data_IF_268606060627
#
_entry.id   IF_268606060627
#
_cell.length_a   1.000
_cell.length_b   1.000
_cell.length_c   1.000
_cell.angle_alpha   90.00
_cell.angle_beta   90.00
_cell.angle_gamma   90.00
#
_symmetry.space_group_name_H-M   'P 1'
#
loop_
_entity.id
_entity.type
_entity.pdbx_description
1 polymer ?
#
# COMPACT_ATOMS: atom_id res chain seq x y z
N UNK A 1 -59.44 37.80 -34.42
CA UNK A 1 -58.55 37.26 -34.66
C UNK A 1 -58.18 35.84 -35.66
N UNK A 2 -57.27 35.99 -36.79
CA UNK A 2 -57.04 34.91 -36.83
C UNK A 2 -56.02 34.39 -36.21
N UNK A 3 -56.16 32.65 -35.31
CA UNK A 3 -54.99 32.02 -34.79
C UNK A 3 -53.65 31.87 -35.42
N UNK A 4 -52.55 32.91 -35.42
CA UNK A 4 -51.10 32.14 -35.50
C UNK A 4 -50.74 31.02 -34.92
N UNK A 5 -49.82 30.70 -35.62
CA UNK A 5 -49.25 29.39 -34.41
C UNK A 5 -47.75 30.02 -33.75
N UNK A 6 -47.84 29.14 -32.75
CA UNK A 6 -46.16 29.57 -32.01
C UNK A 6 -45.37 29.47 -32.88
N UNK A 7 -44.26 30.32 -32.12
CA UNK A 7 -42.48 30.83 -32.64
C UNK A 7 -41.85 29.88 -31.76
N UNK A 8 -41.01 29.20 -31.72
CA UNK A 8 -40.53 28.79 -30.78
C UNK A 8 -38.89 29.02 -31.45
N UNK A 9 -38.48 29.27 -30.09
CA UNK A 9 -36.51 29.44 -30.04
C UNK A 9 -35.60 29.20 -29.47
N UNK A 10 -34.78 28.61 -29.97
CA UNK A 10 -33.59 27.29 -29.98
C UNK A 10 -32.91 27.74 -28.24
N UNK A 11 -33.11 26.33 -27.74
CA UNK A 11 -32.82 26.18 -26.45
C UNK A 11 -31.15 25.34 -26.08
N UNK A 12 -30.79 25.78 -24.54
CA UNK A 12 -29.46 24.76 -24.67
C UNK A 12 -29.56 24.68 -23.42
N UNK A 13 -29.30 22.91 -23.23
CA UNK A 13 -29.08 22.29 -22.02
C UNK A 13 -27.39 22.09 -21.43
N UNK A 14 -27.29 21.71 -20.49
CA UNK A 14 -25.65 21.12 -20.59
C UNK A 14 -25.82 19.67 -19.38
N UNK A 15 -25.51 18.54 -19.50
CA UNK A 15 -25.76 17.40 -18.91
C UNK A 15 -24.19 16.47 -18.72
N UNK A 16 -24.04 15.58 -17.89
CA UNK A 16 -23.12 15.01 -17.57
C UNK A 16 -23.35 13.85 -18.35
N UNK A 17 -22.64 12.75 -19.55
CA UNK A 17 -22.67 12.14 -19.92
C UNK A 17 -22.94 10.67 -19.15
N UNK A 18 -23.74 9.71 -19.72
CA UNK A 18 -23.93 8.13 -19.34
C UNK A 18 -24.68 9.21 -18.15
N UNK A 19 -25.33 10.10 -17.82
CA UNK A 19 -26.58 10.32 -16.19
C UNK A 19 -27.79 10.40 -17.13
N UNK A 20 -28.92 10.83 -16.16
CA UNK A 20 -30.21 10.93 -16.11
C UNK A 20 -30.57 12.04 -16.15
N UNK A 21 -30.89 13.28 -16.63
CA UNK A 21 -31.39 14.66 -15.90
C UNK A 21 -32.52 14.86 -16.06
N UNK A 22 -33.25 15.73 -15.63
CA UNK A 22 -34.63 16.40 -15.76
C UNK A 22 -34.38 17.53 -15.75
N UNK A 23 -34.73 18.39 -17.06
CA UNK A 23 -34.59 19.18 -17.79
C UNK A 23 -35.54 20.54 -17.66
N UNK A 24 -35.52 21.82 -17.04
CA UNK A 24 -36.44 22.62 -17.53
C UNK A 24 -36.92 22.74 -18.88
N UNK A 25 -38.59 23.49 -18.57
CA UNK A 25 -39.29 23.43 -19.77
C UNK A 25 -38.67 24.50 -20.94
N UNK A 26 -38.43 23.62 -22.07
CA UNK A 26 -38.23 24.07 -23.83
C UNK A 26 -39.02 25.74 -23.96
N UNK A 27 -40.57 26.03 -23.26
CA UNK A 27 -41.54 26.54 -23.90
C UNK A 27 -40.98 28.34 -23.00
N UNK A 28 -40.01 28.17 -22.48
CA UNK A 28 -40.08 29.58 -21.66
C UNK A 28 -39.87 30.32 -22.28
N UNK A 29 -38.65 30.27 -23.65
CA UNK A 29 -38.45 31.20 -24.80
C UNK A 29 -39.63 31.41 -25.52
N UNK A 30 -40.20 30.46 -25.91
CA UNK A 30 -41.30 30.51 -26.74
C UNK A 30 -42.55 31.68 -27.15
N UNK A 31 -42.75 32.11 -28.12
CA UNK A 31 -44.21 33.21 -27.90
C UNK A 31 -44.77 32.56 -28.70
N UNK A 32 -45.93 33.34 -28.70
CA UNK A 32 -47.58 33.16 -29.50
C UNK A 32 -47.66 34.86 -29.59
N UNK A 33 -48.65 35.12 -30.74
CA UNK A 33 -49.31 36.41 -30.61
C UNK A 33 -50.28 36.91 -30.05
N UNK A 34 -51.02 35.98 -30.03
CA UNK A 34 -52.06 35.43 -29.41
C UNK A 34 -52.13 35.44 -28.06
N UNK A 35 -50.43 35.19 -27.43
CA UNK A 35 -50.24 34.89 -26.03
C UNK A 35 -51.24 33.62 -25.21
N UNK A 36 -51.52 32.79 -26.54
CA UNK A 36 -52.10 31.44 -26.15
C UNK A 36 -50.91 30.64 -24.84
N UNK A 37 -51.69 30.23 -24.14
CA UNK A 37 -50.90 29.31 -23.33
C UNK A 37 -50.13 27.91 -24.12
N UNK A 38 -48.43 27.73 -24.38
CA UNK A 38 -47.95 26.73 -24.74
C UNK A 38 -47.70 25.51 -24.08
N UNK A 39 -47.98 24.56 -24.94
CA UNK A 39 -47.46 22.97 -24.95
C UNK A 39 -46.60 22.66 -25.89
N UNK A 40 -46.10 21.63 -25.46
CA UNK A 40 -44.86 20.87 -26.85
C UNK A 40 -45.86 20.03 -27.29
N UNK A 41 -46.11 19.87 -28.11
CA UNK A 41 -47.28 18.59 -29.22
C UNK A 41 -46.61 17.89 -29.77
N UNK A 42 -45.49 17.89 -30.04
CA UNK A 42 -44.27 17.05 -31.28
C UNK A 42 -43.31 17.31 -30.59
N UNK A 43 -42.22 16.18 -30.68
CA UNK A 43 -41.21 15.92 -30.64
C UNK A 43 -40.14 15.06 -31.73
N UNK A 44 -39.01 15.39 -32.22
CA UNK A 44 -38.52 14.25 -33.17
C UNK A 44 -37.03 14.31 -33.16
N UNK A 45 -36.33 12.87 -33.71
CA UNK A 45 -34.59 12.86 -33.38
C UNK A 45 -34.69 14.51 -34.19
N UNK A 46 -34.39 14.88 -35.62
CA UNK A 46 -33.57 15.98 -36.29
C UNK A 46 -35.16 16.90 -37.23
N UNK A 47 -34.74 18.19 -37.53
CA UNK A 47 -35.66 19.17 -37.77
C UNK A 47 -36.44 18.35 -39.64
N UNK A 48 -36.00 17.19 -39.93
CA UNK A 48 -36.79 16.33 -40.88
C UNK A 48 -38.09 15.62 -40.19
N UNK A 49 -37.82 15.83 -39.41
CA UNK A 49 -39.50 14.81 -38.24
C UNK A 49 -39.08 13.59 -38.29
N UNK A 50 -37.78 13.03 -38.09
CA UNK A 50 -37.22 11.93 -38.02
C UNK A 50 -37.77 11.27 -36.93
N UNK A 51 -38.89 10.00 -36.38
CA UNK A 51 -39.27 9.27 -35.15
C UNK A 51 -39.84 10.06 -34.58
N UNK A 52 -40.85 11.09 -35.62
CA UNK A 52 -41.75 12.29 -34.81
C UNK A 52 -42.78 11.57 -33.60
N UNK A 53 -42.74 12.07 -32.25
CA UNK A 53 -43.26 11.15 -31.63
C UNK A 53 -44.60 12.74 -30.89
N UNK A 54 -45.26 12.19 -29.98
CA UNK A 54 -46.17 12.81 -29.37
C UNK A 54 -45.73 13.82 -28.37
N UNK A 55 -45.59 14.33 -27.85
CA UNK A 55 -45.24 14.87 -25.92
C UNK A 55 -46.24 14.33 -25.42
N UNK A 56 -45.62 13.45 -24.41
CA UNK A 56 -47.25 12.90 -23.52
C UNK A 56 -46.39 12.61 -22.08
N UNK A 57 -45.31 12.45 -21.69
CA UNK A 57 -44.18 12.30 -20.86
C UNK A 57 -43.74 10.59 -20.60
N UNK A 58 -43.74 10.27 -21.60
CA UNK A 58 -43.77 8.32 -21.72
C UNK A 58 -43.01 8.13 -23.17
N UNK A 59 -43.53 9.21 -24.64
CA UNK A 59 -43.21 8.71 -25.25
C UNK A 59 -41.16 8.92 -25.62
N UNK A 60 -40.76 8.17 -26.07
CA UNK A 60 -38.78 8.38 -26.27
C UNK A 60 -38.94 9.00 -27.96
N UNK A 61 -37.26 9.36 -28.37
CA UNK A 61 -36.46 9.57 -29.49
C UNK A 61 -35.35 9.16 -29.06
N UNK A 62 -34.84 8.47 -29.79
CA UNK A 62 -33.40 8.50 -29.79
C UNK A 62 -32.42 9.44 -30.87
N UNK A 63 -31.85 10.59 -30.00
CA UNK A 63 -30.68 11.34 -30.82
C UNK A 63 -29.83 10.43 -31.61
N UNK A 64 -28.86 11.96 -32.26
CA UNK A 64 -28.03 11.30 -33.20
C UNK A 64 -27.07 10.57 -32.36
N UNK A 65 -26.30 11.12 -31.48
CA UNK A 65 -25.71 10.79 -30.36
C UNK A 65 -25.78 9.42 -29.89
N UNK A 66 -27.12 9.08 -29.58
CA UNK A 66 -27.13 7.75 -28.85
C UNK A 66 -28.36 8.26 -27.70
N UNK A 67 -28.24 9.67 -27.00
CA UNK A 67 -29.18 10.30 -26.18
C UNK A 67 -30.48 9.62 -26.18
N UNK A 68 -31.34 9.64 -25.08
CA UNK A 68 -33.06 9.09 -24.99
C UNK A 68 -33.78 10.46 -24.35
N UNK A 69 -34.66 10.82 -25.03
CA UNK A 69 -35.42 12.08 -24.91
C UNK A 69 -36.54 11.71 -24.41
N UNK A 70 -37.45 12.07 -23.35
CA UNK A 70 -38.85 11.57 -22.78
C UNK A 70 -39.30 13.14 -22.76
N UNK A 71 -40.00 13.66 -23.18
CA UNK A 71 -40.86 14.76 -23.61
C UNK A 71 -42.42 15.09 -22.83
N UNK A 72 -42.57 15.75 -21.72
CA UNK A 72 -43.85 15.96 -21.80
C UNK A 72 -44.53 17.25 -22.15
N UNK A 73 -45.96 17.02 -22.04
CA UNK A 73 -46.60 18.38 -23.05
C UNK A 73 -46.12 19.33 -22.40
N UNK A 74 -45.75 19.91 -20.95
CA UNK A 74 -45.67 21.44 -20.43
C UNK A 74 -43.81 21.19 -20.88
N UNK A 75 -43.31 21.01 -21.65
CA UNK A 75 -42.02 21.28 -22.02
C UNK A 75 -40.88 20.99 -21.44
N UNK A 76 -41.23 20.38 -19.74
CA UNK A 76 -40.42 19.88 -19.48
C UNK A 76 -39.91 18.19 -19.94
N UNK A 77 -38.35 18.20 -19.85
CA UNK A 77 -38.32 16.50 -20.28
C UNK A 77 -36.98 16.07 -19.40
N UNK A 78 -37.05 14.81 -19.69
CA UNK A 78 -35.83 13.91 -19.12
C UNK A 78 -34.76 13.49 -20.53
N UNK A 79 -34.04 13.90 -20.00
CA UNK A 79 -33.01 13.25 -20.86
C UNK A 79 -31.83 12.68 -20.16
N UNK A 80 -31.62 10.59 -20.91
CA UNK A 80 -30.39 10.46 -20.60
C UNK A 80 -29.49 10.11 -21.66
N UNK A 81 -28.40 10.84 -21.18
CA UNK A 81 -27.07 10.79 -21.97
C UNK A 81 -26.40 9.78 -22.42
N UNK A 82 -26.21 9.76 -23.29
CA UNK A 82 -25.12 8.12 -24.07
C UNK A 82 -23.71 8.68 -23.30
N UNK A 83 -22.97 7.62 -23.02
CA UNK A 83 -21.36 7.41 -22.37
C UNK A 83 -21.18 7.75 -24.15
N UNK A 84 -19.74 8.87 -23.76
CA UNK A 84 -18.92 9.00 -24.63
C UNK A 84 -17.49 8.97 -24.63
N UNK A 85 -16.87 8.92 -25.62
CA UNK A 85 -15.67 9.04 -25.62
C UNK A 85 -15.17 10.15 -25.61
N UNK A 86 -13.95 10.65 -24.71
CA UNK A 86 -14.06 12.52 -24.87
C UNK A 86 -12.63 12.30 -25.25
N UNK A 87 -11.79 11.52 -25.76
CA UNK A 87 -10.57 11.13 -26.00
C UNK A 87 -9.86 12.34 -27.32
N UNK A 88 -10.49 12.39 -28.10
CA UNK A 88 -10.18 13.79 -28.90
C UNK A 88 -10.57 15.22 -28.33
N UNK A 89 -9.66 15.82 -27.83
CA UNK A 89 -9.74 17.10 -27.82
C UNK A 89 -9.90 17.70 -29.32
N UNK A 90 -11.20 17.84 -30.04
CA UNK A 90 -11.81 18.86 -30.67
C UNK A 90 -11.35 19.11 -32.01
N UNK A 91 -11.14 18.05 -32.97
CA UNK A 91 -11.21 18.35 -34.23
C UNK A 91 -12.83 18.27 -34.82
N UNK A 92 -13.44 17.73 -33.98
CA UNK A 92 -15.18 17.80 -34.09
C UNK A 92 -16.12 19.07 -33.55
N UNK A 93 -15.83 19.41 -32.73
CA UNK A 93 -16.29 20.53 -31.90
C UNK A 93 -16.64 20.19 -30.04
N UNK A 94 -17.19 19.99 -29.70
CA UNK A 94 -17.63 20.01 -28.05
C UNK A 94 -18.85 18.89 -28.54
N UNK A 95 -18.70 17.57 -27.89
CA UNK A 95 -19.87 16.77 -27.43
C UNK A 95 -21.43 16.91 -27.54
N UNK A 96 -22.32 17.76 -28.96
CA UNK A 96 -23.34 18.60 -28.64
C UNK A 96 -24.27 17.54 -29.21
N UNK A 97 -24.81 17.02 -28.67
CA UNK A 97 -26.60 16.31 -29.16
C UNK A 97 -27.39 17.06 -29.06
N UNK A 98 -28.49 16.59 -30.32
CA UNK A 98 -29.58 17.71 -30.56
C UNK A 98 -31.07 17.06 -30.29
N UNK A 99 -31.84 17.28 -30.42
CA UNK A 99 -33.24 16.94 -31.29
C UNK A 99 -34.03 18.43 -31.19
N UNK A 100 -35.45 17.78 -31.72
CA UNK A 100 -36.97 19.19 -32.16
C UNK A 100 -37.82 18.96 -31.75
N UNK A 101 -38.43 20.26 -31.49
CA UNK A 101 -40.03 20.30 -30.80
C UNK A 101 -40.95 21.10 -31.86
N UNK A 102 -42.04 21.35 -31.72
CA UNK A 102 -42.92 21.89 -31.88
C UNK A 102 -43.81 21.99 -30.96
N UNK A 103 -43.53 23.50 -30.49
CA UNK A 103 -44.76 24.23 -29.52
C UNK A 103 -46.32 24.23 -29.98
N UNK A 104 -46.65 24.00 -29.29
CA UNK A 104 -48.58 24.02 -29.46
C UNK A 104 -49.36 24.88 -28.39
N UNK A 105 -50.35 25.52 -29.33
CA UNK A 105 -51.31 27.03 -28.83
C UNK A 105 -52.54 26.21 -28.36
N UNK A 106 -52.76 25.19 -28.23
CA UNK A 106 -54.57 24.22 -27.95
C UNK A 106 -54.60 24.17 -29.02
N UNK A 107 -54.28 24.79 -30.87
CA UNK A 107 -55.02 24.37 -31.98
C UNK A 107 -54.01 24.43 -32.95
N UNK A 108 -52.95 24.82 -33.12
CA UNK A 108 -51.91 24.78 -34.29
C UNK A 108 -50.09 24.26 -33.42
N UNK A 109 -49.26 23.63 -34.30
CA UNK A 109 -47.67 23.22 -33.96
C UNK A 109 -47.47 24.76 -34.74
N UNK A 110 -46.35 25.15 -34.07
CA UNK A 110 -45.47 25.95 -34.57
C UNK A 110 -45.29 25.48 -36.02
N UNK A 111 -44.92 26.64 -36.66
CA UNK A 111 -44.56 25.80 -38.35
C UNK A 111 -43.19 25.34 -38.42
N UNK A 112 -42.16 25.38 -37.97
CA UNK A 112 -40.70 25.08 -38.01
C UNK A 112 -40.35 24.39 -36.81
N UNK A 113 -39.83 23.38 -37.18
CA UNK A 113 -38.96 22.84 -35.91
C UNK A 113 -38.04 23.52 -34.87
N UNK A 114 -38.13 23.63 -33.54
CA UNK A 114 -37.33 24.21 -32.85
C UNK A 114 -36.18 23.19 -32.43
N UNK A 115 -35.18 23.82 -32.34
CA UNK A 115 -33.69 22.83 -32.17
C UNK A 115 -33.52 22.76 -30.56
N UNK A 116 -33.34 21.87 -29.92
CA UNK A 116 -32.41 21.88 -28.64
C UNK A 116 -31.43 21.03 -28.48
N UNK A 117 -30.22 21.85 -28.09
CA UNK A 117 -29.11 21.56 -28.15
C UNK A 117 -28.26 21.02 -26.42
N UNK A 118 -28.11 19.80 -26.09
CA UNK A 118 -27.35 19.61 -25.31
C UNK A 118 -26.07 18.96 -25.06
N UNK A 119 -25.11 19.85 -24.58
CA UNK A 119 -23.70 19.70 -24.70
C UNK A 119 -23.40 18.48 -23.13
N UNK A 120 -22.51 17.96 -23.62
CA UNK A 120 -22.69 16.51 -22.66
C UNK A 120 -21.06 16.81 -22.48
N UNK A 121 -20.61 16.63 -21.07
CA UNK A 121 -19.60 16.87 -20.38
C UNK A 121 -19.07 15.57 -19.84
N UNK A 122 -17.36 16.09 -19.81
CA UNK A 122 -16.67 14.58 -19.78
C UNK A 122 -16.66 14.51 -18.11
N UNK A 123 -16.61 13.07 -17.73
CA UNK A 123 -16.32 12.61 -16.65
C UNK A 123 -14.67 12.14 -16.53
N UNK A 124 -14.07 12.58 -14.93
CA UNK A 124 -12.97 12.23 -14.78
C UNK A 124 -12.55 11.09 -14.31
N UNK A 125 -11.79 10.21 -13.98
CA UNK A 125 -11.46 9.44 -12.89
C UNK A 125 -11.07 9.70 -11.41
N UNK A 126 -11.11 9.11 -10.81
CA UNK A 126 -10.28 9.83 -9.33
C UNK A 126 -9.95 9.29 -8.78
N UNK A 127 -8.70 8.91 -8.68
CA UNK A 127 -7.61 7.98 -7.98
C UNK A 127 -7.26 8.54 -6.21
N UNK A 128 -7.12 7.77 -5.53
CA UNK A 128 -6.95 7.67 -3.88
C UNK A 128 -5.97 7.06 -3.31
N UNK A 129 -5.13 8.12 -2.41
CA UNK A 129 -3.83 7.62 -1.64
C UNK A 129 -4.06 6.71 -1.42
N UNK A 130 -3.47 5.49 -1.24
CA UNK A 130 -3.17 4.24 -0.77
C UNK A 130 -2.12 4.05 0.63
N UNK A 131 -2.13 3.23 1.51
CA UNK A 131 -0.84 3.40 2.17
C UNK A 131 -1.49 1.90 2.90
N UNK A 132 0.00 1.12 2.44
CA UNK A 132 0.30 -0.71 2.99
C UNK A 132 1.32 -0.93 4.11
N UNK A 133 1.68 -1.68 4.25
CA UNK A 133 2.95 -2.39 5.38
C UNK A 133 3.32 -3.23 5.27
N UNK A 134 4.66 -3.44 5.19
CA UNK A 134 5.34 -5.02 5.21
C UNK A 134 6.35 -5.24 6.12
N UNK A 135 6.33 -6.43 6.16
CA UNK A 135 7.19 -6.93 7.19
C UNK A 135 8.51 -7.29 7.01
N UNK A 136 9.45 -7.69 7.74
CA UNK A 136 10.72 -7.86 7.14
C UNK A 136 10.74 -9.28 6.86
N UNK A 137 11.68 -9.10 5.46
CA UNK A 137 11.55 -10.48 4.35
C UNK A 137 10.33 -11.05 4.13
N UNK A 138 8.72 -9.98 3.95
CA UNK A 138 8.00 -10.63 3.60
C UNK A 138 7.70 -9.66 2.41
N UNK A 139 6.75 -10.21 1.91
CA UNK A 139 5.61 -9.92 0.48
C UNK A 139 4.24 -8.98 1.11
N UNK A 140 3.84 -8.37 0.66
CA UNK A 140 2.18 -7.63 0.35
C UNK A 140 2.18 -7.49 -0.94
N UNK A 141 0.24 -7.96 -1.23
CA UNK A 141 -0.46 -7.65 -2.38
C UNK A 141 -1.87 -6.88 -2.06
N UNK A 142 -1.86 -6.05 -3.41
CA UNK A 142 -2.83 -5.35 -2.99
C UNK A 142 -3.13 -4.72 -4.40
N UNK A 143 -4.16 -3.86 -4.63
CA UNK A 143 -4.53 -3.43 -5.79
C UNK A 143 -5.00 -1.67 -6.05
N UNK A 144 -4.07 -0.61 -5.88
CA UNK A 144 -4.56 0.56 -6.21
C UNK A 144 -5.63 1.09 -6.85
N UNK A 145 -6.38 0.40 -8.10
CA UNK A 145 -7.67 0.71 -8.50
C UNK A 145 -8.85 0.00 -7.32
N UNK A 146 -8.69 -0.83 -7.27
CA UNK A 146 -9.95 -1.90 -6.80
C UNK A 146 -9.95 -1.74 -5.02
N UNK A 147 -8.77 -1.03 -4.70
CA UNK A 147 -8.89 -1.47 -3.19
C UNK A 147 -8.39 -2.82 -2.95
N UNK A 148 -8.10 -3.91 -3.57
CA UNK A 148 -7.78 -5.00 -3.13
C UNK A 148 -6.68 -5.41 -1.83
N UNK A 149 -6.35 -5.81 -0.66
CA UNK A 149 -5.65 -5.52 -0.31
C UNK A 149 -5.59 -4.73 0.94
N UNK A 150 -6.63 -4.16 1.59
CA UNK A 150 -6.40 -3.08 2.24
C UNK A 150 -6.28 -1.73 2.25
N UNK A 151 -6.35 -1.46 1.18
CA UNK A 151 -5.82 0.03 0.41
C UNK A 151 -7.20 0.36 0.02
N UNK A 152 -7.36 1.71 -0.34
CA UNK A 152 -8.61 2.46 -0.97
C UNK A 152 -8.61 2.11 -2.33
N UNK A 153 -10.61 1.81 -2.57
CA UNK A 153 -10.43 2.42 -4.06
C UNK A 153 -10.61 3.29 -4.67
N UNK A 154 -10.50 3.53 -6.19
CA UNK A 154 -10.66 4.40 -6.72
C UNK A 154 -11.89 4.66 -7.09
N UNK A 155 -12.50 5.53 -7.47
CA UNK A 155 -13.81 6.14 -8.03
C UNK A 155 -13.93 6.30 -9.91
N UNK A 156 -14.16 5.39 -9.94
CA UNK A 156 -14.15 4.86 -12.00
C UNK A 156 -14.99 5.63 -12.24
N UNK A 157 -15.24 6.72 -13.50
CA UNK A 157 -15.96 6.70 -14.06
C UNK A 157 -16.79 5.83 -15.12
N UNK A 158 -17.51 6.29 -16.14
CA UNK A 158 -18.18 5.44 -17.43
C UNK A 158 -17.00 5.05 -18.34
N UNK A 159 -16.15 5.76 -18.54
CA UNK A 159 -14.89 5.48 -19.61
C UNK A 159 -14.29 4.24 -19.82
N UNK A 160 -14.46 3.11 -19.08
CA UNK A 160 -13.72 1.91 -19.59
C UNK A 160 -13.22 1.79 -20.69
N UNK A 161 -11.80 0.89 -20.75
CA UNK A 161 -10.93 0.18 -19.58
C UNK A 161 -10.12 1.66 -19.09
N UNK A 162 -9.90 0.63 -17.79
CA UNK A 162 -8.72 1.60 -16.92
C UNK A 162 -7.60 1.17 -16.53
N UNK A 163 -6.52 2.08 -16.79
CA UNK A 163 -5.37 1.39 -16.56
C UNK A 163 -4.37 2.25 -16.13
N UNK A 164 -2.96 2.22 -15.58
CA UNK A 164 -2.17 2.80 -15.05
C UNK A 164 -1.10 3.22 -16.16
N UNK A 165 -1.04 4.27 -16.29
CA UNK A 165 -0.76 5.38 -17.74
C UNK A 165 0.67 5.05 -17.05
N UNK A 166 1.30 5.23 -15.94
CA UNK A 166 2.41 5.30 -15.23
C UNK A 166 2.85 5.19 -13.67
N UNK A 167 3.87 5.06 -13.23
CA UNK A 167 4.25 4.75 -11.58
C UNK A 167 5.74 5.04 -11.65
N UNK A 168 5.79 5.61 -10.55
CA UNK A 168 7.33 6.50 -10.65
C UNK A 168 7.47 6.62 -8.80
N UNK A 169 8.76 6.34 -8.41
CA UNK A 169 8.52 6.05 -6.80
C UNK A 169 9.43 8.16 -6.57
N UNK A 170 8.85 8.25 -5.95
CA UNK A 170 8.46 9.91 -5.23
C UNK A 170 9.33 10.42 -3.86
N UNK A 171 9.22 8.79 -3.20
CA UNK A 171 10.12 9.08 -2.00
C UNK A 171 10.48 7.76 -1.86
N UNK A 172 11.72 8.03 -1.50
CA UNK A 172 12.92 6.30 -1.41
C UNK A 172 14.10 6.78 -1.75
N UNK A 173 15.29 5.39 -1.94
CA UNK A 173 16.16 5.61 -2.81
C UNK A 173 15.90 4.76 -4.15
N UNK A 174 15.89 5.23 -5.44
CA UNK A 174 15.65 4.32 -6.39
C UNK A 174 17.12 3.48 -6.71
N UNK A 175 16.73 2.21 -7.24
CA UNK A 175 17.68 1.51 -7.15
C UNK A 175 17.87 0.98 -8.80
N UNK A 176 16.48 0.87 -9.66
CA UNK A 176 16.18 0.35 -10.41
C UNK A 176 14.91 0.72 -11.06
N UNK A 177 14.20 0.66 -12.17
CA UNK A 177 12.66 0.75 -12.93
C UNK A 177 12.96 0.62 -14.07
N UNK A 178 12.27 -0.95 -13.99
CA UNK A 178 12.64 -1.69 -15.53
C UNK A 178 10.42 -1.58 -15.92
N UNK A 179 10.13 -1.12 -17.23
CA UNK A 179 8.89 -1.83 -17.47
C UNK A 179 9.23 -3.59 -18.29
N UNK A 180 8.68 -4.29 -17.82
CA UNK A 180 8.50 -5.60 -18.86
C UNK A 180 7.03 -4.92 -19.96
N UNK A 181 7.22 -4.96 -21.08
CA UNK A 181 6.49 -4.91 -22.47
C UNK A 181 5.38 -6.02 -23.11
N UNK A 182 6.22 -6.81 -22.37
CA UNK A 182 5.47 -8.06 -22.63
C UNK A 182 4.44 -8.60 -21.32
N UNK A 183 4.37 -8.23 -20.41
CA UNK A 183 3.08 -8.33 -19.57
C UNK A 183 2.85 -7.14 -18.81
N UNK A 184 3.17 -5.98 -19.35
CA UNK A 184 3.18 -4.80 -18.88
C UNK A 184 2.82 -4.62 -17.18
N UNK A 185 3.92 -5.23 -16.65
CA UNK A 185 4.46 -5.31 -15.35
C UNK A 185 5.70 -3.61 -15.09
N UNK A 186 5.20 -2.97 -14.11
CA UNK A 186 6.78 -2.24 -13.77
C UNK A 186 7.38 -2.80 -12.58
N UNK A 187 8.78 -2.81 -12.70
CA UNK A 187 9.21 -3.01 -11.39
C UNK A 187 10.25 -1.93 -11.07
N UNK A 188 9.93 -1.48 -9.71
CA UNK A 188 10.72 -0.74 -9.57
C UNK A 188 11.35 -1.02 -8.06
N UNK A 189 12.85 -1.52 -8.51
CA UNK A 189 13.81 -1.47 -7.13
C UNK A 189 13.98 -0.57 -6.18
N UNK A 190 14.30 -0.06 -5.15
CA UNK A 190 14.73 0.31 -3.86
C UNK A 190 15.47 0.00 -2.73
N UNK A 191 16.36 0.80 -2.23
CA UNK A 191 17.21 0.55 -0.91
C UNK A 191 16.08 -0.71 0.08
N UNK A 192 14.80 -0.44 0.16
CA UNK A 192 13.94 -0.61 1.38
C UNK A 192 13.36 -2.28 0.35
N UNK A 193 12.61 -2.33 -0.97
CA UNK A 193 12.22 -3.21 -1.26
C UNK A 193 11.93 -3.53 -2.56
N UNK A 194 10.73 -4.11 -3.49
CA UNK A 194 10.94 -3.87 -4.38
C UNK A 194 9.66 -4.03 -4.91
N UNK A 195 8.29 -3.21 -5.42
CA UNK A 195 7.76 -3.23 -6.41
C UNK A 195 7.61 -3.75 -7.63
N UNK A 196 6.55 -4.88 -7.78
CA UNK A 196 5.79 -5.14 -9.11
C UNK A 196 4.53 -5.09 -9.68
N UNK A 197 4.04 -4.12 -9.92
CA UNK A 197 2.67 -3.64 -10.52
C UNK A 197 2.30 -3.23 -11.78
N UNK A 198 1.35 -4.11 -12.22
CA UNK A 198 0.73 -4.54 -13.10
C UNK A 198 0.29 -3.20 -13.98
N UNK A 199 0.17 -2.76 -14.89
CA UNK A 199 -0.24 -1.63 -15.52
C UNK A 199 -1.60 -1.71 -16.51
N UNK A 200 -1.61 -2.93 -16.58
CA UNK A 200 -3.36 -2.83 -17.25
C UNK A 200 -4.24 -2.39 -16.01
N UNK A 201 -3.67 -3.65 -14.67
CA UNK A 201 -5.27 -3.37 -13.83
C UNK A 201 -4.93 -2.92 -12.12
N UNK A 202 -3.73 -2.46 -12.35
CA UNK A 202 -3.23 -2.21 -10.64
C UNK A 202 -2.74 -3.22 -9.34
N UNK A 203 -2.88 -4.10 -9.93
CA UNK A 203 -2.56 -4.99 -9.07
C UNK A 203 -0.69 -5.13 -8.95
N UNK A 204 -0.47 -5.07 -7.66
CA UNK A 204 1.07 -5.13 -7.21
C UNK A 204 1.33 -5.73 -6.07
N UNK A 205 2.20 -6.52 -6.08
CA UNK A 205 3.00 -7.31 -4.91
C UNK A 205 4.59 -6.18 -4.69
N UNK A 206 4.45 -6.30 -3.58
CA UNK A 206 5.49 -5.00 -2.60
C UNK A 206 6.58 -6.51 -1.89
N UNK A 207 7.67 -6.36 -1.93
CA UNK A 207 8.50 -7.34 -1.19
C UNK A 207 9.59 -6.35 -0.76
N UNK A 208 9.91 -7.14 0.65
CA UNK A 208 10.82 -6.60 1.37
C UNK A 208 11.87 -6.44 1.39
N UNK A 209 13.29 -5.78 0.80
CA UNK A 209 14.60 -6.09 0.66
C UNK A 209 15.53 -6.91 1.66
N UNK A 210 14.94 -6.53 3.11
CA UNK A 210 15.65 -6.47 4.22
C UNK A 210 15.10 -7.85 4.76
N UNK A 211 15.48 -8.83 5.07
CA UNK A 211 15.50 -10.41 5.40
C UNK A 211 16.15 -10.64 6.83
N UNK A 212 15.19 -11.82 7.65
CA UNK A 212 15.81 -11.79 8.98
C UNK A 212 16.94 -12.55 8.56
N UNK A 213 17.80 -12.35 9.72
CA UNK A 213 19.12 -13.14 9.85
C UNK A 213 18.96 -13.90 10.52
N UNK A 214 19.28 -15.62 10.10
CA UNK A 214 19.04 -16.08 11.06
C UNK A 214 20.08 -17.67 11.49
N UNK A 215 20.02 -18.12 12.26
CA UNK A 215 21.49 -19.12 12.84
C UNK A 215 20.36 -19.90 13.33
N UNK A 216 20.96 -21.30 12.68
CA UNK A 216 19.90 -22.57 13.40
C UNK A 216 21.02 -23.04 13.30
N UNK A 217 21.52 -24.64 14.26
CA UNK A 217 21.80 -25.87 14.60
C UNK A 217 23.26 -25.03 14.49
N UNK A 218 23.92 -24.21 14.96
CA UNK A 218 25.55 -24.09 14.52
C UNK A 218 26.28 -24.99 15.09
N UNK A 219 27.36 -25.13 14.24
CA UNK A 219 28.33 -26.54 14.51
C UNK A 219 29.57 -25.57 15.10
N UNK A 220 29.71 -24.59 14.97
CA UNK A 220 31.12 -24.05 15.82
C UNK A 220 30.93 -22.19 15.31
N UNK A 221 31.40 -21.28 16.20
CA UNK A 221 31.26 -19.95 15.94
C UNK A 221 31.41 -19.35 14.74
N UNK A 222 31.65 -20.06 13.64
CA UNK A 222 32.04 -19.40 12.48
C UNK A 222 30.35 -19.18 11.84
N UNK A 223 29.29 -20.16 12.37
CA UNK A 223 28.29 -20.25 11.64
C UNK A 223 27.38 -18.74 12.07
N UNK A 224 27.93 -18.24 13.32
CA UNK A 224 27.43 -16.58 13.68
C UNK A 224 28.54 -15.88 12.74
N UNK A 225 29.60 -15.98 12.89
CA UNK A 225 30.22 -14.84 12.00
C UNK A 225 29.83 -14.65 10.62
N UNK A 226 29.62 -16.20 9.85
CA UNK A 226 29.35 -16.11 8.61
C UNK A 226 27.69 -15.50 8.26
N UNK A 227 26.73 -15.31 9.48
CA UNK A 227 25.65 -14.61 9.42
C UNK A 227 25.74 -13.35 9.30
N UNK A 228 27.05 -12.71 9.85
CA UNK A 228 27.36 -11.49 10.36
C UNK A 228 27.29 -10.84 11.36
N UNK A 229 26.92 -11.99 12.41
CA UNK A 229 27.03 -12.22 14.26
C UNK A 229 28.38 -12.20 14.51
N UNK A 230 28.49 -11.39 15.40
CA UNK A 230 29.89 -11.70 16.71
C UNK A 230 29.48 -11.79 18.01
N UNK A 231 30.38 -12.82 18.67
CA UNK A 231 30.39 -13.35 19.74
C UNK A 231 32.01 -13.28 20.78
N UNK A 232 31.46 -12.68 21.74
CA UNK A 232 32.87 -12.26 22.45
C UNK A 232 32.43 -12.71 24.25
N UNK A 233 32.92 -13.34 24.52
CA UNK A 233 33.09 -13.70 25.69
C UNK A 233 33.40 -13.26 26.88
N UNK A 234 33.02 -13.42 27.97
CA UNK A 234 33.70 -12.56 29.40
C UNK A 234 33.43 -13.07 30.46
N UNK A 235 34.54 -13.51 31.28
CA UNK A 235 34.75 -14.37 32.52
C UNK A 235 35.09 -13.54 33.74
N UNK A 236 36.38 -13.77 33.65
CA UNK A 236 36.94 -12.71 35.22
C UNK A 236 36.95 -11.49 34.24
N UNK A 237 36.44 -10.81 33.24
CA UNK A 237 36.64 -8.94 33.17
C UNK A 237 35.19 -8.53 32.51
N UNK A 238 34.72 -8.04 32.65
CA UNK A 238 33.46 -7.21 32.24
C UNK A 238 33.38 -6.69 30.89
N UNK A 239 32.03 -6.41 30.31
CA UNK A 239 32.22 -5.95 29.12
C UNK A 239 32.00 -4.81 29.27
N UNK A 240 31.78 -3.96 30.46
CA UNK A 240 31.01 -2.62 30.85
C UNK A 240 32.09 -1.77 30.57
N UNK A 241 32.27 -0.19 30.34
CA UNK A 241 32.76 1.20 30.80
C UNK A 241 33.17 0.84 32.01
N UNK A 242 32.66 0.76 32.89
CA UNK A 242 32.81 0.65 34.36
C UNK A 242 32.39 -0.93 34.99
N UNK A 243 33.43 -1.90 35.55
CA UNK A 243 32.71 -3.06 35.75
C UNK A 243 32.18 -2.63 36.77
N UNK A 244 30.75 -4.11 36.88
CA UNK A 244 29.95 -3.89 38.40
C UNK A 244 29.02 -3.51 38.02
N UNK A 245 28.88 -2.56 36.30
CA UNK A 245 28.06 -1.44 36.53
C UNK A 245 27.12 -1.49 34.56
N UNK A 246 26.06 -2.52 34.33
CA UNK A 246 25.98 -2.24 33.43
C UNK A 246 25.47 -1.07 32.18
N UNK A 247 24.67 -0.10 33.47
CA UNK A 247 23.99 1.65 33.14
C UNK A 247 25.78 2.34 32.35
N UNK A 248 26.42 1.89 32.70
CA UNK A 248 27.60 2.60 32.21
C UNK A 248 27.98 2.68 31.26
N UNK A 249 27.00 1.36 29.86
CA UNK A 249 27.30 1.31 28.33
C UNK A 249 28.31 -0.01 28.62
N UNK A 250 28.37 -0.43 27.21
CA UNK A 250 29.27 -1.45 26.81
C UNK A 250 31.03 -0.86 26.78
N UNK A 251 32.00 -1.32 26.59
CA UNK A 251 33.23 -1.10 25.96
C UNK A 251 33.71 -1.94 24.79
N UNK A 252 33.41 -0.77 23.84
CA UNK A 252 32.97 -1.95 22.57
C UNK A 252 34.81 -2.13 22.30
N UNK A 253 35.79 -0.86 22.85
CA UNK A 253 37.09 -1.51 22.75
C UNK A 253 37.48 -2.78 23.27
N UNK A 254 36.84 -3.27 23.91
CA UNK A 254 37.04 -5.01 24.83
C UNK A 254 36.23 -6.15 23.30
N UNK A 255 35.85 -5.62 22.81
CA UNK A 255 35.08 -6.58 21.86
C UNK A 255 35.90 -6.65 20.73
N UNK A 256 37.19 -7.74 21.18
CA UNK A 256 38.48 -7.79 20.18
C UNK A 256 38.50 -9.45 19.86
N UNK A 257 39.88 -9.96 18.80
CA UNK A 257 40.22 -11.13 18.86
C UNK A 257 40.52 -11.68 20.21
N UNK A 258 40.28 -11.22 21.35
CA UNK A 258 41.19 -11.90 22.69
C UNK A 258 39.93 -12.19 23.49
N UNK A 259 38.67 -11.49 23.58
CA UNK A 259 37.33 -11.64 23.70
C UNK A 259 36.57 -12.97 22.95
N UNK A 260 36.41 -12.96 21.44
CA UNK A 260 36.06 -13.75 20.60
C UNK A 260 36.53 -14.74 20.90
N UNK A 261 37.83 -14.89 21.19
CA UNK A 261 38.83 -16.22 21.54
C UNK A 261 38.42 -16.99 22.74
N UNK A 262 37.29 -16.43 23.49
CA UNK A 262 37.16 -17.34 25.01
C UNK A 262 35.73 -17.50 24.36
N UNK A 263 34.71 -17.49 23.40
CA UNK A 263 33.77 -18.24 22.62
C UNK A 263 34.35 -19.46 22.37
N UNK A 264 33.42 -20.67 23.22
CA UNK A 264 33.46 -21.98 22.89
C UNK A 264 32.41 -22.72 22.37
N UNK A 265 32.79 -23.05 21.09
CA UNK A 265 31.22 -23.94 21.18
C UNK A 265 31.23 -25.85 21.26
N UNK A 266 30.16 -25.84 21.71
CA UNK A 266 29.91 -27.49 22.31
C UNK A 266 28.97 -28.22 20.82
N UNK A 267 29.91 -29.11 19.88
CA UNK A 267 28.07 -29.70 19.45
C UNK A 267 28.43 -31.29 19.71
N UNK A 268 27.84 -31.81 19.60
CA UNK A 268 27.57 -33.63 20.50
C UNK A 268 26.47 -34.17 19.37
N UNK A 269 27.18 -33.74 18.01
CA UNK A 269 26.16 -34.78 17.38
C UNK A 269 24.49 -34.45 17.34
N UNK A 270 23.70 -33.62 17.11
CA UNK A 270 22.73 -33.16 17.38
C UNK A 270 21.52 -33.46 18.54
N UNK A 271 22.21 -33.28 20.05
CA UNK A 271 21.81 -33.45 21.07
C UNK A 271 20.98 -32.20 21.42
N UNK A 272 20.36 -32.06 22.57
CA UNK A 272 19.92 -30.00 23.27
C UNK A 272 20.88 -29.37 23.89
N UNK A 273 21.91 -29.86 24.03
CA UNK A 273 23.17 -29.76 24.76
C UNK A 273 24.48 -28.90 23.88
N UNK A 274 24.00 -28.65 22.42
CA UNK A 274 24.78 -27.58 21.52
C UNK A 274 24.43 -26.23 22.24
N UNK A 275 25.82 -25.62 21.32
CA UNK A 275 26.01 -24.23 21.19
C UNK A 275 27.23 -23.47 21.89
N UNK A 276 26.88 -22.15 21.76
CA UNK A 276 28.22 -21.04 22.03
C UNK A 276 28.02 -20.98 23.59
N UNK A 277 29.11 -21.36 24.13
CA UNK A 277 29.29 -20.44 25.44
C UNK A 277 30.53 -19.46 26.08
N UNK A 278 31.05 -19.70 27.16
CA UNK A 278 32.09 -18.68 27.84
C UNK A 278 33.52 -19.31 28.50
N UNK A 279 34.79 -19.33 27.97
CA UNK A 279 35.54 -19.76 28.66
C UNK A 279 36.58 -19.34 28.44
N UNK A 280 37.39 -19.09 29.82
CA UNK A 280 39.10 -18.84 30.09
C UNK A 280 40.42 -19.05 29.40
N UNK A 281 40.09 -20.60 29.44
CA UNK A 281 41.25 -21.32 29.27
C UNK A 281 40.71 -22.06 27.77
N UNK A 282 41.27 -22.61 26.69
CA UNK A 282 41.64 -23.87 26.23
C UNK A 282 41.05 -24.91 26.43
N UNK A 283 40.22 -26.17 26.97
CA UNK A 283 40.09 -27.54 27.11
C UNK A 283 39.26 -28.16 27.84
N UNK A 284 37.95 -27.74 28.21
CA UNK A 284 36.93 -28.66 28.67
C UNK A 284 35.63 -28.67 27.65
N UNK A 285 35.52 -29.23 27.27
CA UNK A 285 34.08 -29.81 26.39
C UNK A 285 32.57 -29.87 27.76
N UNK A 286 32.86 -30.12 28.93
CA UNK A 286 32.03 -29.76 29.72
C UNK A 286 31.43 -28.27 30.49
N UNK A 287 32.17 -27.56 30.15
CA UNK A 287 31.82 -26.59 31.02
C UNK A 287 31.82 -25.48 29.84
N UNK A 288 31.54 -25.53 28.51
CA UNK A 288 31.66 -24.31 27.53
C UNK A 288 30.13 -24.19 27.74
N UNK A 289 29.96 -23.24 28.36
CA UNK A 289 28.46 -22.73 28.95
C UNK A 289 28.59 -21.17 29.34
N UNK A 290 27.41 -20.17 29.61
CA UNK A 290 27.34 -19.13 30.34
C UNK A 290 27.10 -19.49 31.39
N UNK A 291 27.91 -19.36 32.49
CA UNK A 291 28.20 -19.64 33.97
C UNK A 291 27.99 -18.36 34.87
N UNK A 292 27.91 -18.17 35.98
CA UNK A 292 27.80 -17.43 37.36
C UNK A 292 29.08 -16.67 37.01
N UNK A 293 29.07 -15.43 36.94
CA UNK A 293 30.18 -14.64 36.61
C UNK A 293 30.42 -14.52 35.31
N UNK A 294 30.06 -15.20 34.13
CA UNK A 294 30.49 -14.78 32.66
C UNK A 294 29.23 -14.45 32.01
N UNK A 295 30.20 -13.32 30.91
CA UNK A 295 29.01 -12.48 30.34
C UNK A 295 29.07 -12.93 29.15
N UNK A 296 28.30 -13.33 27.71
CA UNK A 296 28.19 -13.91 26.38
C UNK A 296 27.66 -12.32 26.03
N UNK A 297 28.43 -11.75 25.27
CA UNK A 297 28.17 -10.49 23.99
C UNK A 297 27.68 -10.69 22.85
N UNK A 298 26.58 -10.34 22.39
CA UNK A 298 26.63 -10.50 20.98
C UNK A 298 26.51 -9.37 20.45
N UNK A 299 27.16 -9.24 19.12
CA UNK A 299 27.13 -8.28 18.10
C UNK A 299 26.17 -8.33 17.09
N UNK A 300 24.89 -7.87 16.81
CA UNK A 300 23.99 -8.67 16.27
C UNK A 300 24.35 -8.11 13.83
N UNK A 301 25.25 -7.38 14.10
CA UNK A 301 26.07 -6.46 13.08
C UNK A 301 25.02 -5.90 12.36
N UNK A 302 23.52 -5.72 12.78
CA UNK A 302 22.60 -4.67 12.21
C UNK A 302 21.67 -4.38 13.44
N UNK A 303 21.54 -2.75 13.85
CA UNK A 303 20.35 -2.06 14.44
C UNK A 303 19.21 -3.45 14.34
N UNK A 304 18.36 -3.77 15.54
CA UNK A 304 17.41 -4.70 15.60
C UNK A 304 16.42 -3.88 16.48
N UNK A 305 15.14 -3.99 16.48
CA UNK A 305 14.15 -3.82 17.90
C UNK A 305 13.54 -5.34 18.03
N UNK A 306 13.59 -6.31 17.58
CA UNK A 306 13.56 -7.95 17.67
C UNK A 306 14.40 -8.73 17.22
N UNK A 307 14.95 -9.44 18.69
CA UNK A 307 15.61 -11.00 18.37
C UNK A 307 15.16 -11.78 19.09
N UNK A 308 15.23 -12.88 18.64
CA UNK A 308 14.86 -14.42 19.50
C UNK A 308 16.11 -15.23 19.36
N UNK A 309 16.69 -15.59 20.60
CA UNK A 309 17.53 -16.25 20.69
C UNK A 309 17.69 -17.51 21.37
N UNK A 310 17.79 -18.64 20.34
CA UNK A 310 17.99 -20.24 20.93
C UNK A 310 18.45 -20.43 21.77
N UNK A 311 18.43 -20.91 22.75
CA UNK A 311 19.34 -21.49 24.29
C UNK A 311 18.88 -22.82 24.46
N UNK A 312 20.22 -23.35 24.62
CA UNK A 312 19.95 -24.72 25.07
C UNK A 312 20.85 -25.11 27.20
N UNK A 313 20.40 -26.07 27.52
CA UNK A 313 20.18 -26.48 29.12
C UNK A 313 20.11 -25.02 30.02
N UNK A 314 18.81 -24.51 29.55
CA UNK A 314 18.36 -23.67 30.54
C UNK A 314 17.07 -24.06 31.26
N UNK A 315 17.40 -24.73 32.15
CA UNK A 315 16.45 -25.82 32.82
C UNK A 315 15.39 -24.90 33.64
N UNK A 316 14.17 -25.75 33.94
CA UNK A 316 13.23 -25.21 35.26
C UNK A 316 13.96 -24.61 35.92
N UNK A 317 13.51 -23.78 36.70
CA UNK A 317 14.22 -23.05 37.82
C UNK A 317 15.41 -21.80 37.50
N UNK A 318 15.86 -22.52 37.18
CA UNK A 318 16.71 -21.48 36.12
C UNK A 318 16.73 -20.16 35.44
N UNK A 319 17.37 -19.14 35.14
CA UNK A 319 17.30 -17.28 34.51
C UNK A 319 18.24 -17.27 33.56
N UNK A 320 18.04 -16.64 32.53
CA UNK A 320 18.94 -16.32 31.67
C UNK A 320 18.40 -14.66 32.03
N UNK A 321 19.65 -13.35 32.10
CA UNK A 321 19.78 -12.26 32.17
C UNK A 321 20.00 -12.02 30.66
N UNK A 322 19.22 -11.14 29.88
CA UNK A 322 19.67 -9.86 28.95
C UNK A 322 20.03 -9.12 29.38
N UNK A 323 20.68 -7.76 28.54
CA UNK A 323 20.99 -6.85 28.44
C UNK A 323 21.18 -5.95 27.11
N UNK A 324 20.68 -4.80 26.78
CA UNK A 324 20.26 -4.45 25.29
C UNK A 324 21.00 -3.41 25.37
N UNK A 325 22.19 -2.73 24.39
CA UNK A 325 22.83 -1.69 24.18
C UNK A 325 22.68 -1.62 22.50
N UNK A 326 22.72 0.49 22.71
CA UNK A 326 22.99 0.52 21.10
C UNK A 326 23.62 0.35 20.37
N UNK A 327 24.06 0.44 19.38
CA UNK A 327 25.44 0.64 18.39
C UNK A 327 26.71 1.35 18.80
N UNK A 328 26.69 2.64 19.85
CA UNK A 328 27.31 3.29 20.04
C UNK A 328 27.83 2.47 21.71
N UNK A 329 27.04 1.11 22.69
CA UNK A 329 27.59 0.88 23.17
C UNK A 329 26.43 1.63 24.45
N UNK A 330 25.76 2.46 24.55
CA UNK A 330 24.80 3.17 25.29
C UNK A 330 23.71 1.69 25.84
N UNK A 331 23.64 2.22 27.44
CA UNK A 331 22.86 1.18 28.00
C UNK A 331 21.32 1.60 27.30
N UNK A 332 20.51 0.59 27.11
CA UNK A 332 18.90 0.33 26.74
C UNK A 332 17.91 -0.23 27.86
N UNK A 333 18.01 -1.49 28.11
CA UNK A 333 17.39 -1.98 28.74
C UNK A 333 17.73 -3.60 29.28
N UNK A 334 17.00 -4.26 30.46
CA UNK A 334 17.45 -5.54 30.40
C UNK A 334 15.99 -6.10 31.13
N UNK A 335 16.25 -7.46 30.90
CA UNK A 335 15.19 -8.55 31.13
C UNK A 335 15.82 -9.64 31.70
N UNK A 336 14.62 -10.92 31.77
CA UNK A 336 14.74 -12.62 32.01
C UNK A 336 14.22 -13.39 31.17
N UNK A 337 14.67 -13.94 30.96
CA UNK A 337 13.75 -15.53 30.16
C UNK A 337 14.39 -16.43 31.43
N UNK A 338 12.99 -17.37 31.78
CA UNK A 338 12.90 -19.03 32.78
C UNK A 338 12.83 -19.94 31.99
N UNK A 339 13.66 -20.75 32.43
CA UNK A 339 14.16 -21.78 31.78
C UNK A 339 13.21 -22.62 31.85
N UNK A 340 12.96 -24.12 31.47
CA UNK A 340 12.05 -24.98 30.98
C UNK A 340 12.65 -26.18 30.91
N UNK A 341 11.22 -27.31 31.05
CA UNK A 341 11.81 -28.28 31.36
C UNK A 341 12.81 -29.10 30.85
N UNK A 342 12.77 -29.19 29.81
CA UNK A 342 13.35 -29.61 28.48
C UNK A 342 14.67 -28.57 28.18
N UNK A 343 15.29 -27.64 28.65
CA UNK A 343 16.75 -26.95 28.94
C UNK A 343 16.42 -26.29 27.12
N UNK A 344 15.38 -26.47 26.33
CA UNK A 344 15.74 -25.80 25.36
C UNK A 344 14.88 -24.92 25.13
N UNK A 345 14.67 -23.49 25.17
CA UNK A 345 14.12 -22.10 24.88
C UNK A 345 14.30 -20.65 24.37
N UNK A 346 13.70 -19.91 24.40
CA UNK A 346 14.35 -18.84 23.71
C UNK A 346 14.17 -17.45 24.72
N UNK A 347 15.25 -17.13 24.37
CA UNK A 347 15.08 -15.92 24.71
C UNK A 347 15.05 -14.68 23.76
N UNK A 348 13.50 -14.30 23.88
CA UNK A 348 12.88 -13.31 22.70
C UNK A 348 12.63 -11.71 23.28
N UNK A 349 13.62 -11.65 22.88
CA UNK A 349 13.66 -10.10 23.17
C UNK A 349 12.71 -8.63 22.09
N UNK A 350 12.39 -8.34 22.52
CA UNK A 350 11.50 -6.77 21.74
C UNK A 350 11.97 -5.44 22.64
N UNK A 351 12.13 -4.33 22.20
CA UNK A 351 12.53 -3.12 22.56
C UNK A 351 12.17 -1.62 21.74
N UNK A 352 11.38 -1.17 22.21
CA UNK A 352 11.21 0.54 21.69
C UNK A 352 11.79 1.45 21.07
N UNK A 353 13.36 1.06 21.84
CA UNK A 353 14.61 1.63 20.65
C UNK A 353 15.39 0.37 20.43
N UNK A 354 16.11 0.60 19.41
CA UNK A 354 16.89 -0.17 18.50
C UNK A 354 18.34 -0.42 18.68
N UNK A 355 18.27 -1.58 18.94
CA UNK A 355 19.76 -2.10 19.98
C UNK A 355 20.97 -3.01 18.59
N UNK A 356 22.23 -3.15 18.99
CA UNK A 356 23.02 -3.52 18.24
C UNK A 356 23.81 -4.41 18.70
N UNK A 357 23.59 -4.60 20.00
CA UNK A 357 24.26 -5.96 21.19
C UNK A 357 23.42 -6.56 21.97
N UNK A 358 23.15 -7.83 22.77
CA UNK A 358 22.72 -8.40 23.35
C UNK A 358 23.49 -9.08 24.31
N UNK A 359 23.44 -8.41 25.75
CA UNK A 359 24.74 -9.10 26.57
C UNK A 359 23.74 -10.34 27.67
N UNK A 360 24.30 -11.65 27.77
CA UNK A 360 23.80 -12.33 28.29
C UNK A 360 24.65 -12.97 29.41
N UNK A 361 23.71 -13.09 30.11
CA UNK A 361 24.06 -13.16 31.89
C UNK A 361 23.30 -14.50 32.17
N UNK A 362 24.07 -15.32 33.71
CA UNK A 362 23.12 -16.28 34.20
C UNK A 362 22.97 -15.23 35.85
N UNK A 363 22.11 -15.83 36.37
CA UNK A 363 21.46 -15.31 37.39
C UNK A 363 22.43 -16.28 38.40
N UNK A 364 22.52 -17.16 39.07
CA UNK A 364 23.09 -18.37 40.12
C UNK A 364 24.09 -19.85 39.66
N UNK A 365 24.67 -19.98 40.70
CA UNK A 365 25.32 -21.31 40.92
C UNK A 365 24.70 -21.68 40.51
N UNK A 366 24.65 -22.87 39.27
CA UNK A 366 23.83 -24.19 38.12
C UNK A 366 22.98 -23.56 37.16
N UNK A 367 22.51 -21.94 37.47
CA UNK A 367 22.22 -22.00 35.72
C UNK A 367 23.24 -21.55 34.58
N UNK A 368 22.63 -23.15 33.87
CA UNK A 368 24.32 -22.45 33.01
C UNK A 368 23.29 -23.15 31.66
N UNK A 369 23.33 -22.06 30.81
CA UNK A 369 23.28 -22.02 29.42
C UNK A 369 24.03 -22.10 28.23
N UNK A 370 23.74 -22.49 26.92
CA UNK A 370 24.40 -22.23 25.68
C UNK A 370 23.15 -21.11 25.25
N UNK A 371 24.24 -20.33 23.84
CA UNK A 371 23.46 -19.63 22.50
C UNK A 371 23.23 -20.94 21.28
N UNK A 372 22.70 -21.60 21.10
CA UNK A 372 22.00 -22.24 20.37
C UNK A 372 21.49 -21.89 18.78
N UNK A 373 21.42 -20.66 18.28
CA UNK A 373 21.13 -20.14 17.54
C UNK A 373 20.55 -18.41 17.96
N UNK A 374 20.19 -18.14 16.19
CA UNK A 374 19.74 -16.55 16.85
C UNK A 374 19.05 -16.31 15.34
N UNK A 375 17.76 -15.63 15.29
CA UNK A 375 16.87 -15.05 14.69
C UNK A 375 16.96 -13.55 14.68
N UNK A 376 17.43 -12.35 14.01
CA UNK A 376 17.33 -11.33 13.83
C UNK A 376 16.86 -10.69 13.13
N UNK A 377 15.88 -9.73 13.54
CA UNK A 377 15.14 -8.90 12.75
C UNK A 377 15.70 -7.36 12.55
N UNK A 378 16.11 -7.43 11.41
CA UNK A 378 16.56 -6.14 10.97
C UNK A 378 15.65 -4.79 11.26
N UNK A 379 16.03 -3.91 11.76
CA UNK A 379 15.56 -2.33 12.45
C UNK A 379 15.32 -1.91 10.45
N UNK A 380 14.13 -1.55 9.88
CA UNK A 380 13.88 -1.03 8.84
C UNK A 380 14.34 -0.07 8.19
N UNK A 381 14.59 0.78 7.09
CA UNK A 381 14.99 1.90 6.97
C UNK A 381 13.67 2.73 7.70
N UNK A 382 14.02 3.78 8.44
CA UNK A 382 12.76 4.93 8.86
C UNK A 382 12.25 5.67 7.59
N UNK A 383 12.49 5.56 6.41
CA UNK A 383 11.54 6.12 4.90
C UNK A 383 11.09 5.57 4.27
N UNK A 384 9.72 5.56 4.33
CA UNK A 384 8.65 4.64 3.44
C UNK A 384 9.16 4.78 2.02
N UNK A 385 8.82 3.74 1.36
CA UNK A 385 8.74 3.63 -0.18
C UNK A 385 7.04 4.43 -0.26
N UNK A 386 7.41 5.88 -1.45
CA UNK A 386 6.27 6.27 -1.95
C UNK A 386 6.20 6.37 -3.94
N UNK A 387 5.29 5.81 -4.30
CA UNK A 387 5.04 5.73 -5.68
C UNK A 387 4.00 6.26 -5.84
N UNK A 388 3.94 7.52 -6.65
CA UNK A 388 3.15 8.02 -7.27
C UNK A 388 2.44 7.19 -9.20
N UNK A 389 1.16 6.86 -8.65
CA UNK A 389 1.04 6.33 -9.52
C UNK A 389 -0.50 6.77 -10.59
N UNK A 390 -0.51 7.05 -11.80
CA UNK A 390 -1.40 8.01 -12.88
C UNK A 390 -2.22 6.51 -13.58
N UNK A 391 -4.00 7.01 -12.60
CA UNK A 391 -4.70 6.11 -13.40
C UNK A 391 -5.43 7.20 -14.57
N UNK A 392 -5.37 6.15 -15.49
CA UNK A 392 -6.37 6.56 -16.77
C UNK A 392 -7.67 5.92 -17.24
N UNK A 393 -8.49 6.72 -17.82
CA UNK A 393 -9.78 5.96 -18.57
C UNK A 393 -9.11 5.59 -19.78
N UNK A 394 -10.57 5.07 -20.89
CA UNK A 394 -10.55 5.44 -22.11
C UNK A 394 -10.10 6.42 -22.83
N UNK A 395 -10.49 7.46 -22.34
CA UNK A 395 -10.19 9.20 -23.30
C UNK A 395 -9.24 9.39 -22.92
N UNK A 396 -8.56 8.67 -21.89
CA UNK A 396 -7.07 9.30 -21.55
C UNK A 396 -7.26 10.73 -21.04
N UNK A 397 -8.38 10.78 -19.74
CA UNK A 397 -8.46 11.78 -18.28
C UNK A 397 -7.80 10.93 -17.60
N UNK A 398 -7.45 11.54 -17.06
CA UNK A 398 -6.03 11.29 -15.72
C UNK A 398 -6.12 11.83 -14.34
N UNK A 399 -6.05 10.84 -13.27
CA UNK A 399 -6.01 11.31 -11.99
C UNK A 399 -5.06 10.74 -11.43
N UNK A 400 -3.83 11.17 -10.32
CA UNK A 400 -2.82 10.71 -9.64
C UNK A 400 -2.98 10.73 -8.45
N UNK A 401 -2.37 9.94 -7.84
CA UNK A 401 -2.67 9.23 -6.46
C UNK A 401 -1.20 8.20 -5.60
N UNK A 402 -0.78 8.62 -4.54
CA UNK A 402 0.37 7.71 -4.33
C UNK A 402 -0.04 6.38 -3.47
N UNK A 403 1.06 5.31 -3.57
CA UNK A 403 0.98 4.12 -2.53
C UNK A 403 2.26 4.17 -1.75
N UNK A 404 1.87 4.40 -0.78
CA UNK A 404 2.74 4.41 0.50
C UNK A 404 3.30 3.14 1.25
N UNK A 405 4.45 2.17 1.25
CA UNK A 405 4.73 1.63 1.80
C UNK A 405 5.85 1.85 3.43
N UNK A 406 4.81 1.10 3.98
CA UNK A 406 5.56 1.39 5.43
C UNK A 406 6.06 -0.06 5.41
N UNK A 407 7.25 0.36 6.32
CA UNK A 407 8.19 -1.03 6.96
C UNK A 407 7.74 -1.19 8.08
N UNK A 408 7.01 -2.59 9.23
CA UNK A 408 7.19 -2.99 10.07
C UNK A 408 8.32 -3.69 10.71
N UNK A 409 8.25 -3.91 11.86
CA UNK A 409 9.65 -4.92 12.12
C UNK A 409 8.64 -6.19 12.55
N UNK A 410 7.81 -5.97 12.70
CA UNK A 410 6.71 -7.84 12.85
C UNK A 410 7.10 -8.37 11.30
N UNK A 411 7.40 -9.82 11.66
CA UNK A 411 7.27 -10.71 10.71
C UNK A 411 5.93 -11.36 10.09
N UNK A 412 4.87 -10.49 10.46
CA UNK A 412 3.55 -10.70 9.88
C UNK A 412 2.88 -9.29 9.02
N UNK A 413 2.66 -9.28 7.54
CA UNK A 413 2.22 -8.36 7.12
C UNK A 413 0.86 -8.20 7.96
N UNK A 414 0.15 -7.15 8.12
CA UNK A 414 -0.98 -6.52 8.31
C UNK A 414 -1.95 -6.59 7.29
N UNK A 415 -2.57 -7.12 6.64
CA UNK A 415 -3.57 -7.14 6.12
C UNK A 415 -5.04 -6.16 6.20
#
# INVERSE_FOLDING_TARGET
>A
PVNDAPVGNTDNYTVVEGSTSSLASVLTNDTDVENNPLTVGIFATNNAGVGTQTANGSNTVTTALGGTVVMNADGTFTYTAPARNHATVDTDGPDIDSFVYRSNDGSLNSTAWTTVNITLTDTVPIAVNDVDSVGVGSSVTGNVITGAGGVSADTLNIDSPFNLTNVVLTTGTLVSNNLDNATNVRTIVTSNGTLAIDLDDGNYTYTAGVTPIVVTNPTNNASFTSAGVGLFGFDTQEPYNTAGNINSGLNLGNLNATSAGRVRFRDNGGEADDGAGVEQNAGSNNTDRIENTEQLVINLGVASRTTNIAVSNLFAGETAIWDLYSSTGAYISSGTTGGVASGQTNVSISSGTAFSYVVLRSTANGSHFRVDGITIIPEPSAVSDVFTYTLSDSDGDTSNATLTLNYDTTTTAFN
#
